data_IF_567448652893
#
_entry.id   IF_567448652893
#
_cell.length_a   1.000
_cell.length_b   1.000
_cell.length_c   1.000
_cell.angle_alpha   90.00
_cell.angle_beta   90.00
_cell.angle_gamma   90.00
#
_symmetry.space_group_name_H-M   'P 1'
#
loop_
_entity.id
_entity.type
_entity.pdbx_description
1 polymer ?
#
# COMPACT_ATOMS: atom_id res chain seq x y z
N UNK A 1 7.42 29.36 13.01
CA UNK A 1 7.03 29.20 11.40
C UNK A 1 7.71 27.78 10.47
N UNK A 2 6.74 27.24 9.60
CA UNK A 2 7.63 26.23 8.75
C UNK A 2 8.05 25.09 9.48
N UNK A 3 7.84 23.60 9.22
CA UNK A 3 8.17 22.83 8.89
C UNK A 3 7.59 21.21 7.97
N UNK A 4 8.30 21.42 7.06
CA UNK A 4 7.72 20.14 6.21
C UNK A 4 8.59 19.07 6.00
N UNK A 5 8.56 17.84 6.30
CA UNK A 5 9.77 16.79 6.06
C UNK A 5 8.95 15.77 5.31
N UNK A 6 9.67 15.58 3.73
CA UNK A 6 8.77 14.28 3.38
C UNK A 6 10.25 13.36 3.44
N UNK A 7 10.44 12.01 3.62
CA UNK A 7 11.11 11.54 2.83
C UNK A 7 10.21 9.69 2.75
N UNK A 8 10.71 9.20 1.50
CA UNK A 8 11.26 8.01 0.95
C UNK A 8 12.06 7.15 1.18
N UNK A 9 11.29 5.74 1.12
CA UNK A 9 12.19 4.65 1.58
C UNK A 9 11.99 3.86 0.65
N UNK A 10 13.35 3.15 -0.14
CA UNK A 10 12.95 1.91 -0.84
C UNK A 10 12.80 0.98 -0.42
N UNK A 11 11.29 0.06 -0.54
CA UNK A 11 11.42 -1.36 -0.31
C UNK A 11 10.84 -2.54 -1.25
N UNK A 12 11.37 -3.28 -1.72
CA UNK A 12 11.87 -4.16 -2.42
C UNK A 12 10.82 -5.06 -2.38
N UNK A 13 10.16 -5.36 -3.39
CA UNK A 13 9.06 -6.33 -3.54
C UNK A 13 7.82 -6.70 -2.51
N UNK A 14 7.39 -5.02 -1.79
CA UNK A 14 6.47 -4.47 -1.76
C UNK A 14 4.60 -4.96 -2.13
N UNK A 15 5.11 -4.67 -3.55
CA UNK A 15 3.99 -5.26 -4.45
C UNK A 15 3.44 -6.68 -4.03
N UNK A 16 4.85 -7.30 -4.44
CA UNK A 16 4.34 -8.49 -4.16
C UNK A 16 3.39 -9.15 -3.17
N UNK A 17 4.46 -8.24 -1.97
CA UNK A 17 3.46 -9.15 -0.52
C UNK A 17 2.16 -8.66 -0.56
N UNK A 18 1.98 -7.25 -0.85
CA UNK A 18 0.08 -7.11 -0.98
C UNK A 18 -0.16 -7.72 -1.49
N UNK A 19 -0.14 -8.08 -3.12
CA UNK A 19 -0.56 -9.14 -4.09
C UNK A 19 -0.94 -10.20 -3.63
N UNK A 20 -0.27 -11.06 -2.70
CA UNK A 20 -0.16 -12.25 -1.74
C UNK A 20 -0.90 -12.46 -0.73
N UNK A 21 -1.18 -10.87 -0.05
CA UNK A 21 -2.14 -10.95 1.19
C UNK A 21 -3.46 -10.13 0.34
N UNK A 22 -3.53 -9.98 -0.58
CA UNK A 22 -4.84 -9.74 -1.31
C UNK A 22 -5.44 -11.28 -1.95
N UNK A 23 -4.67 -11.75 -2.35
CA UNK A 23 -4.94 -13.20 -2.79
C UNK A 23 -5.48 -14.00 -1.76
N UNK A 24 -4.91 -13.91 -0.32
CA UNK A 24 -5.41 -14.60 0.65
C UNK A 24 -6.51 -13.99 1.42
N UNK A 25 -7.32 -12.59 0.87
CA UNK A 25 -7.98 -12.10 1.79
C UNK A 25 -9.33 -12.91 1.04
N UNK A 26 -10.46 -12.65 1.59
CA UNK A 26 -11.37 -13.48 1.61
C UNK A 26 -12.67 -12.08 0.45
N UNK A 27 -12.04 -10.94 0.82
CA UNK A 27 -12.77 -9.66 -0.18
C UNK A 27 -12.06 -10.10 -1.40
N UNK A 28 -13.31 -9.54 -2.31
CA UNK A 28 -13.18 -9.40 -3.21
C UNK A 28 -11.94 -7.71 -3.82
N UNK A 29 -11.25 -6.99 -4.82
CA UNK A 29 -10.62 -6.20 -5.10
C UNK A 29 -11.29 -4.90 -5.29
N UNK A 30 -12.71 -5.46 -5.46
CA UNK A 30 -13.74 -4.38 -5.45
C UNK A 30 -13.61 -3.42 -3.96
N UNK A 31 -14.21 -4.56 -2.96
CA UNK A 31 -14.44 -4.07 -1.66
C UNK A 31 -12.99 -3.65 -1.39
N UNK A 32 -12.21 -4.12 -1.47
CA UNK A 32 -10.55 -3.85 -0.55
C UNK A 32 -10.73 -2.34 -1.12
N UNK A 33 -10.72 -2.07 -2.87
CA UNK A 33 -10.26 -0.89 -2.96
C UNK A 33 -11.31 0.34 -2.60
N UNK A 34 -12.55 -0.36 -2.67
CA UNK A 34 -13.70 0.76 -1.85
C UNK A 34 -13.02 1.10 -0.31
N UNK A 35 -12.59 0.14 0.64
CA UNK A 35 -12.45 0.55 2.11
C UNK A 35 -11.43 1.35 2.13
N UNK A 36 -9.99 1.29 0.90
CA UNK A 36 -8.94 2.08 1.07
C UNK A 36 -9.08 3.33 0.89
N UNK A 37 -9.90 3.50 -0.43
CA UNK A 37 -10.28 4.83 -1.06
C UNK A 37 -9.38 5.24 -2.15
N UNK A 38 -9.27 3.93 -3.18
CA UNK A 38 -8.67 3.94 -4.16
C UNK A 38 -8.91 3.25 -5.08
N UNK A 39 -8.45 3.76 -6.67
CA UNK A 39 -9.02 2.96 -7.87
C UNK A 39 -8.20 1.69 -8.31
N UNK A 40 -8.78 0.48 -9.03
CA UNK A 40 -8.03 -0.53 -9.21
C UNK A 40 -6.83 -0.46 -10.25
N UNK A 41 -6.95 0.86 -10.76
CA UNK A 41 -5.71 0.96 -11.71
C UNK A 41 -4.38 1.19 -10.42
N UNK A 42 -4.27 2.04 -9.63
CA UNK A 42 -4.34 2.72 -8.48
C UNK A 42 -3.29 1.17 -7.75
N UNK A 43 -4.31 0.35 -7.76
CA UNK A 43 -3.73 -1.00 -6.76
C UNK A 43 -2.71 -1.72 -7.80
N UNK A 44 -3.28 -2.32 -9.28
CA UNK A 44 -2.50 -3.06 -10.06
C UNK A 44 -1.15 -2.33 -10.19
N UNK A 45 -1.03 -0.83 -10.40
CA UNK A 45 0.51 -0.05 -10.36
C UNK A 45 0.92 -0.06 -8.58
N UNK A 46 0.41 -0.56 -7.66
CA UNK A 46 1.16 -0.52 -6.13
C UNK A 46 1.75 -2.24 -6.34
N UNK A 47 0.61 -3.18 -6.78
CA UNK A 47 1.32 -4.65 -6.81
C UNK A 47 2.11 -4.81 -7.60
N UNK A 48 2.28 -4.18 -9.18
CA UNK A 48 3.12 -4.10 -10.07
C UNK A 48 4.43 -3.54 -9.29
N UNK A 49 4.45 -2.86 -8.83
CA UNK A 49 5.67 -1.57 -8.45
C UNK A 49 5.27 -0.73 -9.59
N UNK A 50 4.40 -0.48 -10.45
CA UNK A 50 4.67 0.55 -11.47
C UNK A 50 4.16 1.90 -11.19
N UNK A 51 4.16 2.18 -9.56
CA UNK A 51 3.55 3.52 -9.00
C UNK A 51 3.77 5.07 -9.90
N UNK A 52 3.20 5.70 -10.01
CA UNK A 52 3.86 7.19 -10.20
C UNK A 52 4.15 8.26 -9.14
N UNK A 53 5.12 7.46 -8.86
CA UNK A 53 5.32 8.31 -7.21
C UNK A 53 5.41 7.19 -6.45
N UNK A 54 6.05 8.01 -5.28
CA UNK A 54 5.57 6.91 -3.40
C UNK A 54 4.26 6.45 -3.25
N UNK A 55 4.20 5.52 -2.63
CA UNK A 55 2.68 4.74 -2.10
C UNK A 55 2.82 5.37 -0.34
N UNK A 56 1.80 6.64 -0.43
CA UNK A 56 2.17 7.29 0.93
C UNK A 56 1.69 6.26 2.09
N UNK A 57 2.35 6.63 3.16
CA UNK A 57 2.26 5.93 4.29
C UNK A 57 0.65 5.50 5.16
N UNK A 58 -0.15 6.65 4.96
CA UNK A 58 -1.68 6.47 4.80
C UNK A 58 -2.00 5.31 4.26
N UNK A 59 -1.69 5.18 3.09
CA UNK A 59 -2.71 4.77 1.86
C UNK A 59 -1.83 2.80 2.64
N UNK A 60 -0.61 2.98 2.27
CA UNK A 60 0.04 1.73 3.32
C UNK A 60 -0.79 0.85 4.63
N UNK A 61 -1.09 2.05 5.22
CA UNK A 61 -1.68 1.76 6.78
C UNK A 61 -3.35 1.24 6.92
N UNK A 62 -3.79 2.19 5.46
CA UNK A 62 -5.07 1.79 5.17
C UNK A 62 -5.28 0.04 4.35
N UNK A 63 -4.28 0.20 3.22
CA UNK A 63 -4.10 -1.44 2.95
C UNK A 63 -4.06 -2.42 4.01
N UNK A 64 -2.65 -2.44 4.80
CA UNK A 64 -2.52 -3.23 6.14
C UNK A 64 -4.23 -3.35 7.05
N UNK A 65 -4.91 -2.41 7.23
CA UNK A 65 -6.05 -2.92 7.70
C UNK A 65 -7.39 -3.60 6.99
N UNK A 66 -7.07 -2.78 5.70
CA UNK A 66 -8.48 -3.71 4.69
C UNK A 66 -8.07 -4.94 4.62
N UNK A 67 -6.91 -5.37 4.59
CA UNK A 67 -6.12 -6.94 4.05
C UNK A 67 -5.84 -7.66 5.60
N UNK A 68 -6.22 -6.80 6.40
CA UNK A 68 -6.14 -7.55 8.01
C UNK A 68 -4.83 -8.20 8.45
N UNK A 69 -3.60 -7.37 7.80
CA UNK A 69 -2.35 -7.53 7.79
C UNK A 69 -1.30 -6.70 8.01
N UNK A 70 0.18 -7.36 8.60
CA UNK A 70 1.21 -6.35 8.86
C UNK A 70 2.52 -6.65 7.98
N UNK A 71 2.88 -5.56 6.83
CA UNK A 71 3.54 -5.47 5.52
C UNK A 71 4.59 -5.06 6.09
N UNK A 72 5.25 -4.74 7.70
CA UNK A 72 6.43 -4.94 7.95
C UNK A 72 7.39 -3.59 7.77
N UNK A 73 7.15 -2.87 6.87
CA UNK A 73 7.65 -1.48 6.43
C UNK A 73 7.85 -1.22 7.50
N UNK A 74 9.35 -0.90 7.91
CA UNK A 74 9.78 -0.04 9.38
C UNK A 74 10.48 1.20 8.39
N UNK A 75 10.17 2.22 9.21
CA UNK A 75 10.90 3.58 8.91
C UNK A 75 11.44 4.15 9.76
N UNK A 76 12.97 3.37 9.28
CA UNK A 76 14.03 4.13 10.66
C UNK A 76 13.95 5.56 10.34
N UNK A 77 13.95 5.72 11.96
CA UNK A 77 14.76 7.06 11.75
C UNK A 77 15.86 7.76 10.67
#
# INVERSE_FOLDING_TARGET
>A
MRIRQIREIEVEGLGERIKQARLNCSKSLEEICDEVGVSRTYWYDIEKETLKGALSIENLRKIEQALGVTLGVQFND
#
